data_IF_133221888700
#
_entry.id   IF_133221888700
#
_cell.length_a   1.000
_cell.length_b   1.000
_cell.length_c   1.000
_cell.angle_alpha   90.00
_cell.angle_beta   90.00
_cell.angle_gamma   90.00
#
_symmetry.space_group_name_H-M   'P 1'
#
loop_
_entity.id
_entity.type
_entity.pdbx_description
1 polymer ?
#
# COMPACT_ATOMS: atom_id res chain seq x y z
N UNK A 1 -5.01 -18.48 1.85
CA UNK A 1 -5.38 -17.72 1.02
C UNK A 1 -3.21 -17.47 0.61
N UNK A 2 -2.68 -16.46 1.74
CA UNK A 2 -1.31 -16.25 0.62
C UNK A 2 -0.72 -17.46 0.65
N UNK A 3 -0.58 -18.23 1.55
CA UNK A 3 -0.21 -19.69 1.71
C UNK A 3 -0.39 -20.70 0.19
N UNK A 4 -1.26 -20.30 0.16
CA UNK A 4 -1.48 -20.95 -1.36
C UNK A 4 -1.14 -20.15 -3.36
N UNK A 5 -1.17 -19.22 -2.61
CA UNK A 5 -0.75 -18.22 -3.90
C UNK A 5 0.64 -17.56 -3.86
N UNK A 6 1.01 -17.57 -2.64
CA UNK A 6 2.34 -16.93 -2.76
C UNK A 6 3.66 -18.14 -2.80
N UNK A 7 4.61 -17.72 -3.44
CA UNK A 7 5.88 -18.66 -3.93
C UNK A 7 6.78 -18.29 -2.37
N UNK A 8 7.12 -19.71 -1.77
CA UNK A 8 7.36 -19.08 -0.50
C UNK A 8 9.33 -19.53 -0.96
N UNK A 9 10.12 -18.14 -0.23
CA UNK A 9 11.08 -18.34 0.21
C UNK A 9 11.93 -18.22 0.95
N UNK A 10 12.32 -19.66 1.13
CA UNK A 10 13.01 -20.14 2.45
C UNK A 10 14.25 -19.97 2.98
N UNK A 11 14.81 -19.12 1.58
CA UNK A 11 16.37 -18.66 2.02
C UNK A 11 16.59 -17.18 1.11
N UNK A 12 17.99 -16.81 1.37
CA UNK A 12 18.38 -15.52 0.56
C UNK A 12 18.95 -16.29 -0.37
N UNK A 13 19.35 -16.41 -1.48
CA UNK A 13 20.36 -16.74 -2.84
C UNK A 13 21.21 -15.85 -3.21
N UNK A 14 22.23 -15.75 -2.53
CA UNK A 14 23.41 -14.86 -2.68
C UNK A 14 24.07 -15.12 -4.00
N UNK A 15 24.21 -14.18 -4.78
CA UNK A 15 25.51 -13.98 -6.03
C UNK A 15 26.70 -13.41 -6.27
N UNK A 16 27.45 -14.27 -5.99
CA UNK A 16 29.12 -13.89 -5.89
C UNK A 16 29.99 -13.14 -7.44
N UNK A 17 30.60 -12.09 -7.57
CA UNK A 17 30.78 -11.90 -8.87
C UNK A 17 31.61 -13.07 -9.47
N UNK A 18 31.91 -13.79 -8.97
CA UNK A 18 32.67 -14.81 -9.63
C UNK A 18 32.17 -16.13 -10.09
N UNK A 19 30.48 -15.64 -10.56
CA UNK A 19 29.47 -16.84 -10.42
C UNK A 19 28.72 -17.53 -9.30
N UNK A 20 30.17 -18.11 -8.57
CA UNK A 20 29.48 -19.04 -7.17
C UNK A 20 27.95 -18.24 -6.48
N UNK A 21 27.46 -18.85 -6.09
CA UNK A 21 25.88 -18.59 -5.41
C UNK A 21 25.98 -20.14 -3.63
N UNK A 22 25.31 -19.14 -3.03
CA UNK A 22 25.02 -19.65 -1.68
C UNK A 22 23.47 -19.40 -1.00
N UNK A 23 23.31 -20.10 -0.64
CA UNK A 23 21.89 -20.02 -0.02
C UNK A 23 22.30 -19.73 1.77
N UNK A 24 21.09 -18.54 2.58
CA UNK A 24 21.52 -18.34 3.82
C UNK A 24 20.11 -18.48 4.07
N UNK A 25 19.41 -19.43 4.68
CA UNK A 25 18.41 -19.73 5.35
C UNK A 25 17.60 -18.89 6.21
N UNK A 26 16.62 -18.40 6.10
CA UNK A 26 15.72 -17.56 6.80
C UNK A 26 15.93 -17.36 8.61
N UNK A 27 15.38 -18.78 8.97
CA UNK A 27 15.42 -20.02 10.13
C UNK A 27 15.90 -21.25 9.82
N UNK A 28 16.90 -21.54 9.82
CA UNK A 28 17.72 -22.87 10.08
C UNK A 28 17.01 -24.34 11.36
N UNK A 29 16.54 -23.54 12.30
CA UNK A 29 15.89 -24.28 13.60
C UNK A 29 14.16 -24.65 12.82
N UNK A 30 13.19 -23.89 12.62
CA UNK A 30 11.92 -23.91 12.85
C UNK A 30 11.28 -23.87 11.24
N UNK A 31 12.00 -24.06 10.17
CA UNK A 31 12.08 -24.02 8.85
C UNK A 31 10.95 -23.30 8.30
N UNK A 32 11.15 -21.56 9.04
CA UNK A 32 9.88 -20.26 8.64
C UNK A 32 10.50 -19.79 7.32
N UNK A 33 9.86 -19.45 6.39
CA UNK A 33 10.42 -18.49 5.08
C UNK A 33 9.43 -17.57 5.00
N UNK A 34 9.90 -16.71 4.02
CA UNK A 34 8.67 -15.76 3.55
C UNK A 34 8.25 -16.09 2.57
N UNK A 35 7.09 -14.88 1.65
CA UNK A 35 6.44 -15.80 0.63
C UNK A 35 6.18 -14.03 0.08
N UNK A 36 6.60 -14.57 -1.73
CA UNK A 36 6.27 -13.67 -2.55
C UNK A 36 5.54 -13.94 -3.20
N UNK A 37 4.50 -12.31 -3.22
CA UNK A 37 3.04 -12.53 -3.57
C UNK A 37 3.26 -10.99 -4.42
N UNK A 38 2.20 -11.12 -5.98
CA UNK A 38 1.93 -10.42 -6.86
C UNK A 38 1.19 -9.22 -6.08
N UNK A 39 1.40 -7.93 -5.94
CA UNK A 39 0.76 -6.87 -5.58
C UNK A 39 -0.68 -7.05 -5.97
N UNK A 40 -1.18 -7.03 -7.50
CA UNK A 40 -2.43 -6.90 -7.55
C UNK A 40 -3.47 -8.05 -7.22
N UNK A 41 -2.24 -9.16 -7.10
CA UNK A 41 -3.62 -10.62 -7.05
C UNK A 41 -3.60 -10.32 -5.20
N UNK A 42 -2.95 -10.05 -4.43
CA UNK A 42 -3.10 -10.20 -3.12
C UNK A 42 -3.94 -8.26 -3.01
N UNK A 43 -4.05 -7.04 -3.80
CA UNK A 43 -5.05 -6.45 -3.60
C UNK A 43 -6.50 -6.37 -4.35
N UNK A 44 -6.65 -7.59 -5.15
CA UNK A 44 -7.79 -8.33 -5.68
C UNK A 44 -8.34 -9.35 -4.79
N UNK A 45 -7.59 -9.65 -3.97
CA UNK A 45 -8.50 -10.77 -2.81
C UNK A 45 -8.58 -9.55 -1.67
N UNK A 46 -8.25 -8.17 -1.43
CA UNK A 46 -8.76 -7.58 -0.56
C UNK A 46 -9.91 -6.89 -0.47
N UNK A 47 -10.22 -6.20 -2.28
CA UNK A 47 -11.38 -5.58 -2.63
C UNK A 47 -11.93 -6.82 -2.71
N UNK A 48 -12.31 -8.47 -3.15
CA UNK A 48 -13.23 -9.46 -2.80
C UNK A 48 -13.73 -9.95 -1.58
N UNK A 49 -12.89 -9.83 -0.75
CA UNK A 49 -13.62 -10.04 0.61
C UNK A 49 -14.08 -8.80 1.17
N UNK A 50 -13.97 -7.78 1.01
CA UNK A 50 -14.45 -6.41 1.07
C UNK A 50 -15.77 -6.23 0.65
N UNK A 51 -16.06 -7.20 -0.23
CA UNK A 51 -17.47 -7.43 -1.19
C UNK A 51 -18.11 -8.16 -0.66
N UNK A 52 -18.07 -8.93 0.17
CA UNK A 52 -18.50 -10.02 1.01
C UNK A 52 -19.13 -8.99 1.92
N UNK A 53 -19.33 -7.86 2.32
CA UNK A 53 -19.52 -7.13 3.90
C UNK A 53 -20.50 -6.19 3.26
N UNK A 54 -21.65 -6.08 3.73
CA UNK A 54 -22.57 -5.50 2.97
C UNK A 54 -22.72 -4.13 3.59
N UNK A 55 -22.00 -3.72 4.54
CA UNK A 55 -21.68 -2.53 5.26
C UNK A 55 -20.76 -1.76 4.98
N UNK A 56 -20.08 -2.30 3.61
CA UNK A 56 -19.06 -1.49 3.31
C UNK A 56 -18.98 -1.33 1.54
N UNK A 57 -19.43 0.07 1.58
CA UNK A 57 -19.27 0.77 0.25
C UNK A 57 -18.03 1.13 -0.33
N UNK A 58 -17.54 0.96 -1.59
CA UNK A 58 -16.52 0.91 -2.26
C UNK A 58 -16.57 1.95 -3.41
N UNK A 59 -15.96 3.10 -3.32
CA UNK A 59 -15.73 4.52 -4.94
C UNK A 59 -14.84 4.42 -5.19
N UNK A 60 -14.77 3.43 -6.65
CA UNK A 60 -13.47 3.93 -7.38
C UNK A 60 -13.37 4.79 -8.14
N UNK A 61 -12.08 5.67 -8.86
CA UNK A 61 -12.31 7.20 -9.66
C UNK A 61 -12.69 8.38 -8.78
N UNK A 62 -12.74 7.85 -7.02
CA UNK A 62 -12.78 9.28 -6.49
C UNK A 62 -11.27 9.25 -5.31
N UNK A 63 -11.04 10.15 -6.39
CA UNK A 63 -9.56 11.28 -5.86
C UNK A 63 -9.80 12.44 -4.90
N UNK A 64 -9.36 12.19 -3.60
CA UNK A 64 -9.62 12.87 -2.19
C UNK A 64 -8.54 14.11 -2.59
N UNK A 65 -9.60 15.88 -2.47
CA UNK A 65 -8.51 16.53 -2.55
C UNK A 65 -8.39 17.54 -1.37
N UNK A 66 -9.18 17.24 -0.48
CA UNK A 66 -8.99 18.68 0.91
C UNK A 66 -10.29 17.84 1.71
N UNK A 67 -9.77 17.58 3.21
CA UNK A 67 -10.77 17.11 4.33
C UNK A 67 -10.50 18.17 5.09
N UNK A 68 -11.77 18.02 6.04
CA UNK A 68 -11.71 19.16 7.07
C UNK A 68 -12.14 18.79 8.14
N UNK A 69 -10.81 18.31 9.44
CA UNK A 69 -11.17 17.23 10.60
C UNK A 69 -12.50 18.04 11.65
N UNK A 70 -12.31 19.11 11.61
CA UNK A 70 -13.03 19.75 12.98
C UNK A 70 -14.42 19.86 12.00
N UNK A 71 -14.95 19.81 10.87
CA UNK A 71 -16.40 19.61 10.33
C UNK A 71 -16.81 18.10 9.86
N UNK A 72 -15.77 17.48 10.12
CA UNK A 72 -15.21 16.11 9.27
C UNK A 72 -16.13 15.95 8.08
N UNK A 73 -15.64 17.01 6.98
CA UNK A 73 -15.99 16.69 5.56
C UNK A 73 -14.66 16.64 5.02
N UNK A 74 -15.33 15.95 3.41
CA UNK A 74 -14.31 15.45 2.66
C UNK A 74 -14.32 15.43 1.45
N UNK A 75 -13.79 16.03 0.61
CA UNK A 75 -14.26 16.74 -1.05
C UNK A 75 -13.37 16.06 -1.87
N UNK A 76 -14.05 14.91 -2.80
CA UNK A 76 -13.55 13.97 -3.63
C UNK A 76 -13.94 14.68 -5.57
N UNK A 77 -12.89 14.28 -5.77
CA UNK A 77 -13.04 14.64 -7.17
C UNK A 77 -13.13 13.40 -7.54
N UNK A 78 -14.18 13.37 -8.65
CA UNK A 78 -14.56 12.65 -9.58
C UNK A 78 -13.34 12.59 -10.60
N UNK A 79 -12.80 11.05 -11.11
CA UNK A 79 -11.80 11.14 -12.20
C UNK A 79 -12.20 11.07 -13.47
N UNK A 80 -13.23 10.79 -14.04
CA UNK A 80 -14.13 10.71 -15.10
C UNK A 80 -14.56 12.18 -15.50
N UNK A 81 -15.39 12.27 -14.44
CA UNK A 81 -16.77 13.97 -14.68
C UNK A 81 -15.77 15.05 -14.52
N UNK A 82 -14.56 15.08 -13.83
CA UNK A 82 -13.91 16.04 -13.19
C UNK A 82 -14.97 16.87 -11.82
N UNK A 83 -16.50 16.14 -11.38
CA UNK A 83 -17.24 17.25 -10.86
C UNK A 83 -16.34 16.69 -9.44
N UNK A 84 -16.57 17.76 -8.40
CA UNK A 84 -16.82 17.62 -7.19
C UNK A 84 -17.64 17.21 -6.38
N UNK A 85 -17.31 16.13 -5.60
CA UNK A 85 -18.57 15.51 -4.98
C UNK A 85 -18.22 15.70 -3.03
N UNK A 86 -18.65 16.23 -2.04
CA UNK A 86 -18.64 16.60 -0.90
C UNK A 86 -19.44 15.34 -0.03
N UNK A 87 -18.86 15.08 0.86
CA UNK A 87 -19.24 14.12 1.65
C UNK A 87 -19.00 14.19 3.17
N UNK A 88 -19.53 14.20 4.04
CA UNK A 88 -19.27 13.87 5.58
C UNK A 88 -19.15 12.81 6.29
N UNK A 89 -17.93 12.52 7.02
CA UNK A 89 -18.14 11.20 8.14
C UNK A 89 -17.72 12.09 9.70
N UNK A 90 -18.01 10.86 10.10
CA UNK A 90 -18.12 10.52 11.85
C UNK A 90 -16.31 10.39 12.24
N UNK A 91 -15.83 9.44 11.30
CA UNK A 91 -14.40 9.21 11.65
C UNK A 91 -13.81 9.09 10.10
N UNK A 92 -12.49 9.86 9.90
CA UNK A 92 -11.48 9.36 8.78
C UNK A 92 -10.21 8.61 9.07
N UNK A 93 -9.96 7.73 8.11
CA UNK A 93 -9.05 6.79 8.46
C UNK A 93 -8.32 7.27 7.04
N UNK A 94 -6.94 7.47 7.09
CA UNK A 94 -5.98 8.03 6.04
C UNK A 94 -4.92 6.71 5.65
N UNK A 95 -5.63 5.70 4.66
CA UNK A 95 -4.78 4.64 4.00
C UNK A 95 -4.53 5.20 2.58
N UNK A 96 -4.19 6.33 2.40
CA UNK A 96 -3.74 7.30 0.92
C UNK A 96 -2.13 6.67 0.78
N UNK A 97 -1.17 5.96 1.82
CA UNK A 97 -0.45 6.22 1.18
C UNK A 97 1.19 6.76 1.30
N UNK A 98 2.12 6.86 0.71
CA UNK A 98 3.54 7.70 1.08
C UNK A 98 3.16 9.14 0.49
N UNK A 99 2.17 9.28 -0.36
CA UNK A 99 1.84 10.73 -0.89
C UNK A 99 0.76 11.68 -0.51
N UNK A 100 0.19 10.97 0.96
CA UNK A 100 -1.19 11.41 1.78
C UNK A 100 -1.71 12.55 1.54
N UNK A 101 -2.60 12.63 0.90
CA UNK A 101 -3.57 14.11 0.85
C UNK A 101 -4.20 13.96 2.43
N UNK A 102 -4.38 13.02 3.11
CA UNK A 102 -4.76 12.97 4.75
C UNK A 102 -3.95 13.87 5.31
N UNK A 103 -2.60 13.15 5.12
CA UNK A 103 -1.59 13.70 6.18
C UNK A 103 -1.45 15.20 5.63
N UNK A 104 -1.37 15.37 4.31
CA UNK A 104 -1.35 16.83 3.72
C UNK A 104 -1.85 18.07 4.84
N UNK A 105 -3.37 17.62 4.98
CA UNK A 105 -4.35 18.28 5.27
C UNK A 105 -3.94 18.26 6.97
N UNK A 106 -3.80 17.44 7.86
CA UNK A 106 -3.30 17.27 9.10
C UNK A 106 -2.20 18.44 9.50
N UNK A 107 -1.40 18.21 8.60
CA UNK A 107 -0.19 18.96 8.52
C UNK A 107 -0.58 20.67 8.76
N UNK A 108 -1.78 21.22 8.17
CA UNK A 108 -1.83 22.32 8.58
C UNK A 108 -2.89 22.59 9.94
N UNK A 109 -2.90 21.83 10.73
CA UNK A 109 -3.61 22.07 12.06
C UNK A 109 -2.37 22.22 13.19
N UNK A 110 -2.27 23.10 13.92
CA UNK A 110 -1.35 23.39 15.03
C UNK A 110 -0.52 21.98 15.72
N UNK A 111 0.21 22.18 16.30
CA UNK A 111 1.15 20.89 17.06
C UNK A 111 0.93 19.38 16.13
N UNK A 112 1.35 19.99 15.07
CA UNK A 112 1.62 18.39 14.14
C UNK A 112 2.91 18.30 13.58
N UNK A 113 3.95 17.96 14.15
CA UNK A 113 5.57 17.46 13.71
C UNK A 113 5.18 16.52 12.28
N UNK A 114 6.18 16.94 11.19
CA UNK A 114 6.68 16.23 10.04
C UNK A 114 7.58 16.28 9.30
N UNK A 115 8.42 15.21 8.98
CA UNK A 115 9.82 15.34 8.52
C UNK A 115 9.33 14.31 6.83
N UNK A 116 10.00 14.71 5.94
CA UNK A 116 10.46 14.19 4.65
C UNK A 116 11.60 14.08 4.33
N UNK A 117 12.11 12.68 4.02
CA UNK A 117 13.50 12.54 3.24
C UNK A 117 13.23 12.06 2.36
N UNK A 118 14.06 12.41 0.80
CA UNK A 118 14.32 11.65 -0.27
C UNK A 118 15.95 10.78 0.11
N UNK A 119 15.92 9.27 -0.40
CA UNK A 119 17.48 8.39 0.11
C UNK A 119 18.09 9.04 -1.52
N UNK A 120 19.01 8.68 -1.46
CA UNK A 120 19.93 9.22 -2.81
C UNK A 120 19.64 8.24 -3.95
N UNK A 121 19.44 6.83 -3.25
CA UNK A 121 18.93 5.92 -4.48
C UNK A 121 17.55 5.54 -4.76
N UNK A 122 17.37 5.50 -6.07
CA UNK A 122 16.31 5.28 -7.08
C UNK A 122 16.30 3.58 -6.97
N UNK A 123 15.21 3.11 -7.45
CA UNK A 123 14.96 1.76 -8.36
C UNK A 123 14.51 1.56 -9.17
N UNK A 124 14.86 0.51 -10.19
CA UNK A 124 14.49 -0.01 -11.13
C UNK A 124 13.63 -1.25 -11.39
N UNK A 125 12.91 -1.82 -12.22
CA UNK A 125 12.15 -3.28 -11.95
C UNK A 125 12.91 -3.88 -13.57
N UNK A 126 13.33 -5.22 -12.88
CA UNK A 126 13.98 -5.59 -14.07
C UNK A 126 12.77 -7.36 -13.92
N UNK A 127 12.74 -8.15 -15.01
CA UNK A 127 11.85 -9.40 -15.37
C UNK A 127 13.20 -9.72 -15.57
N UNK A 128 13.23 -11.40 -15.00
CA UNK A 128 13.49 -12.65 -15.93
C UNK A 128 12.38 -13.34 -16.19
N UNK A 129 12.46 -13.72 -17.82
CA UNK A 129 11.04 -14.65 -17.78
C UNK A 129 11.62 -16.21 -17.22
N UNK A 130 10.44 -16.49 -17.32
CA UNK A 130 10.25 -18.29 -17.24
C UNK A 130 10.95 -19.57 -18.48
#
# INVERSE_FOLDING_TARGET
MINQHGIPMRARMIHRPDGTTYAMPYDPRTNQCIYSVGRNYLNSILLKESENLDNVERYFNHKLVKSNFKDGSLTFMKMDTKESLQVNADLIIGADGAFSTVRKEMMKQPLFNFSQQYIEHGYLELCIPA
#
